data_IF_948843048524
#
_entry.id   IF_948843048524
#
_cell.length_a   1.000
_cell.length_b   1.000
_cell.length_c   1.000
_cell.angle_alpha   90.00
_cell.angle_beta   90.00
_cell.angle_gamma   90.00
#
_symmetry.space_group_name_H-M   'P 1'
#
loop_
_entity.id
_entity.type
_entity.pdbx_description
1 polymer ?
#
# COMPACT_ATOMS: atom_id res chain seq x y z
N UNK A 1 -3.49 -29.47 15.39
CA UNK A 1 -4.06 -29.54 14.12
C UNK A 1 -5.11 -29.15 13.58
N UNK A 2 -4.84 -28.07 12.34
CA UNK A 2 -4.04 -28.10 11.05
C UNK A 2 -3.85 -26.68 11.51
N UNK A 3 -2.24 -26.73 11.32
CA UNK A 3 -1.59 -25.17 10.95
C UNK A 3 -0.93 -26.10 9.50
N UNK A 4 -2.19 -25.62 8.87
CA UNK A 4 -1.69 -24.99 7.25
C UNK A 4 -1.87 -24.02 6.48
N UNK A 5 -1.42 -22.58 6.69
CA UNK A 5 -1.89 -21.34 6.01
C UNK A 5 -0.47 -21.25 5.32
N UNK A 6 0.06 -21.48 4.55
CA UNK A 6 1.21 -21.06 3.47
C UNK A 6 1.09 -19.51 2.64
N UNK A 7 0.74 -18.63 3.68
CA UNK A 7 0.85 -16.89 3.82
C UNK A 7 2.23 -16.58 3.94
N UNK A 8 2.96 -15.88 3.22
CA UNK A 8 3.42 -14.57 3.55
C UNK A 8 3.09 -13.06 4.05
N UNK A 9 2.71 -12.70 5.15
CA UNK A 9 2.24 -11.61 5.68
C UNK A 9 3.73 -11.12 5.96
N UNK A 10 4.03 -10.36 5.16
CA UNK A 10 5.19 -9.03 5.78
C UNK A 10 4.59 -7.67 5.81
N UNK A 11 4.63 -7.13 7.36
CA UNK A 11 3.56 -5.97 7.44
C UNK A 11 4.99 -5.55 7.98
N UNK A 12 5.59 -4.26 7.75
CA UNK A 12 6.22 -3.27 8.30
C UNK A 12 5.64 -2.00 8.44
N UNK A 13 5.11 -1.23 9.48
CA UNK A 13 4.29 -0.24 9.92
C UNK A 13 3.89 -0.14 11.45
N UNK A 14 3.41 1.22 11.55
CA UNK A 14 2.74 1.20 13.25
C UNK A 14 0.84 0.69 12.63
N UNK A 15 0.40 -0.22 11.53
CA UNK A 15 -0.68 -0.24 11.27
C UNK A 15 -1.46 -1.35 12.49
N UNK A 16 -2.23 -1.06 13.10
CA UNK A 16 -2.91 -1.94 13.75
C UNK A 16 -4.37 -3.01 12.60
N UNK A 17 -4.86 -3.85 13.10
CA UNK A 17 -5.63 -5.00 12.27
C UNK A 17 -7.05 -4.11 11.44
N UNK A 18 -7.06 -2.83 12.80
CA UNK A 18 -8.28 -1.82 11.72
C UNK A 18 -8.46 -1.72 10.03
N UNK A 19 -7.09 -1.51 9.83
CA UNK A 19 -6.24 -0.80 8.21
C UNK A 19 -7.10 -2.00 7.14
N UNK A 20 -7.45 -3.24 7.62
CA UNK A 20 -8.20 -4.39 6.53
C UNK A 20 -9.43 -4.51 7.15
N UNK A 21 -10.43 -4.46 6.39
CA UNK A 21 -11.62 -4.43 6.86
C UNK A 21 -12.37 -5.60 5.27
N UNK A 22 -12.45 -6.71 5.63
CA UNK A 22 -13.33 -7.23 4.33
C UNK A 22 -11.32 -8.42 3.35
N UNK A 23 -12.75 -8.57 2.31
CA UNK A 23 -11.40 -9.34 1.52
C UNK A 23 -11.05 -10.48 1.99
N UNK A 24 -10.01 -11.29 1.45
CA UNK A 24 -9.29 -12.69 1.29
C UNK A 24 -8.02 -12.33 0.87
N UNK A 25 -7.27 -13.62 1.29
CA UNK A 25 -5.63 -13.57 0.73
C UNK A 25 -6.21 -15.37 0.49
N UNK A 26 -5.70 -15.96 -0.83
CA UNK A 26 -5.48 -17.15 -0.81
C UNK A 26 -4.41 -17.50 -0.66
N UNK A 27 -4.42 -19.36 -0.54
CA UNK A 27 -3.15 -19.44 -0.18
C UNK A 27 -2.09 -19.62 -0.97
N UNK A 28 -0.55 -19.62 -0.60
CA UNK A 28 0.55 -19.08 -1.45
C UNK A 28 0.64 -17.72 -2.17
N UNK A 29 -0.21 -16.98 -1.84
CA UNK A 29 -0.16 -15.40 -1.71
C UNK A 29 0.89 -14.55 -1.10
N UNK A 30 1.32 -13.88 -1.67
CA UNK A 30 2.22 -13.10 -1.19
C UNK A 30 1.75 -11.29 -0.42
N UNK A 31 1.52 -10.88 0.65
CA UNK A 31 1.26 -9.83 0.64
C UNK A 31 2.47 -8.28 1.38
N UNK A 32 3.14 -7.65 1.21
CA UNK A 32 3.94 -6.95 1.69
C UNK A 32 3.48 -5.48 1.01
N UNK A 33 3.36 -4.45 2.39
CA UNK A 33 3.10 -3.57 2.96
C UNK A 33 3.79 -2.78 3.75
N UNK A 34 4.88 -1.66 2.80
CA UNK A 34 5.78 -0.74 3.25
C UNK A 34 5.51 0.35 3.25
N UNK A 35 3.69 0.67 3.66
CA UNK A 35 3.26 1.77 3.95
C UNK A 35 2.92 2.47 5.20
N UNK A 36 2.28 3.71 5.81
CA UNK A 36 1.77 4.02 7.18
C UNK A 36 0.45 4.16 6.42
N UNK A 37 -0.11 5.03 5.68
CA UNK A 37 -1.28 5.59 5.11
C UNK A 37 -1.91 4.53 4.10
N UNK A 38 -1.94 3.39 4.58
CA UNK A 38 -2.57 1.99 3.76
C UNK A 38 -4.48 2.11 4.56
N UNK A 39 -4.96 1.49 3.29
CA UNK A 39 -6.66 1.33 3.20
C UNK A 39 -6.61 0.34 2.49
N UNK A 40 -7.26 -0.71 3.09
CA UNK A 40 -7.55 -2.13 2.49
C UNK A 40 -9.40 -2.17 2.69
N UNK A 41 -10.15 -2.43 1.92
CA UNK A 41 -11.33 -3.29 1.83
C UNK A 41 -12.04 -3.82 0.72
N UNK A 42 -12.44 -5.37 1.38
CA UNK A 42 -12.62 -6.21 0.15
C UNK A 42 -11.96 -6.05 -0.33
N UNK A 43 -10.87 -6.47 -0.86
CA UNK A 43 -9.94 -7.11 -1.29
C UNK A 43 -9.56 -8.29 -1.62
N UNK A 44 -9.35 -8.94 -2.81
CA UNK A 44 -9.02 -10.10 -2.99
C UNK A 44 -8.03 -10.07 -3.49
N UNK A 45 -7.02 -11.22 -3.04
CA UNK A 45 -5.31 -11.10 -3.44
C UNK A 45 -5.14 -13.15 -3.78
N UNK A 46 -5.00 -12.64 -5.08
CA UNK A 46 -4.65 -14.11 -5.30
C UNK A 46 -3.18 -14.12 -6.05
N UNK A 47 -2.07 -14.16 -5.61
CA UNK A 47 -0.73 -14.03 -6.21
C UNK A 47 -0.06 -12.89 -4.91
N UNK A 48 1.12 -12.16 -6.22
CA UNK A 48 1.89 -11.58 -4.92
C UNK A 48 1.36 -9.99 -5.46
N UNK A 49 1.16 -9.35 -4.04
CA UNK A 49 1.05 -7.58 -3.96
C UNK A 49 2.03 -7.04 -3.12
N UNK A 50 2.79 -5.61 -3.57
CA UNK A 50 3.62 -5.28 -3.17
C UNK A 50 3.30 -3.72 -2.94
N UNK A 51 3.40 -3.22 -1.88
CA UNK A 51 3.27 -1.47 -2.13
C UNK A 51 4.49 -1.47 -0.57
N UNK A 52 5.00 -0.30 -1.35
CA UNK A 52 6.05 0.34 -1.07
C UNK A 52 6.29 1.60 -1.03
N UNK A 53 6.47 2.53 0.14
CA UNK A 53 6.47 4.07 0.02
C UNK A 53 7.96 4.35 0.02
N UNK A 54 8.64 5.44 -0.24
CA UNK A 54 9.64 6.07 0.01
C UNK A 54 9.54 6.39 1.35
N UNK A 55 8.63 7.53 1.86
CA UNK A 55 8.63 8.20 2.59
C UNK A 55 7.49 7.25 3.88
N UNK A 56 7.70 6.21 4.18
CA UNK A 56 6.62 5.51 5.45
C UNK A 56 6.29 5.95 6.50
N UNK A 57 6.67 6.95 7.06
CA UNK A 57 5.72 7.72 8.17
C UNK A 57 6.33 9.05 8.17
N UNK A 58 6.57 9.72 7.35
CA UNK A 58 7.00 11.40 7.04
C UNK A 58 7.89 11.69 6.50
N UNK A 59 8.44 12.80 5.84
CA UNK A 59 9.35 13.47 5.05
C UNK A 59 10.86 13.47 5.87
N UNK A 60 11.82 13.08 5.72
CA UNK A 60 13.14 13.11 5.86
C UNK A 60 13.41 15.06 5.51
N UNK A 61 14.31 15.74 6.69
CA UNK A 61 14.44 17.29 6.44
C UNK A 61 16.01 17.17 6.45
N UNK A 62 16.68 18.05 5.85
CA UNK A 62 18.02 18.20 6.27
C UNK A 62 17.92 19.14 7.52
N UNK A 63 18.61 19.22 8.62
CA UNK A 63 19.21 20.68 9.34
C UNK A 63 19.96 21.32 9.12
N UNK A 64 20.51 22.43 9.88
CA UNK A 64 21.41 23.40 9.82
C UNK A 64 22.70 22.63 9.75
N UNK A 65 22.78 21.72 10.31
CA UNK A 65 24.07 20.90 10.27
C UNK A 65 24.42 19.82 9.02
N UNK A 66 23.75 19.39 8.04
CA UNK A 66 23.48 18.32 6.97
C UNK A 66 22.91 16.91 6.87
N UNK A 67 22.35 17.14 8.50
CA UNK A 67 22.09 15.88 9.28
C UNK A 67 20.39 15.66 8.70
N UNK A 68 20.56 14.39 7.97
CA UNK A 68 18.98 13.81 7.76
C UNK A 68 18.02 13.25 8.69
N UNK A 69 17.22 13.77 9.33
CA UNK A 69 16.19 13.58 10.42
C UNK A 69 14.86 13.47 9.96
N UNK A 70 14.29 12.15 10.40
CA UNK A 70 13.44 11.88 10.34
C UNK A 70 12.22 13.14 10.66
N UNK A 71 11.32 13.52 10.21
CA UNK A 71 9.86 14.31 10.66
C UNK A 71 8.78 13.22 10.31
N UNK A 72 8.36 13.02 11.49
CA UNK A 72 6.86 12.25 11.68
C UNK A 72 5.99 13.35 11.17
N UNK A 73 5.50 12.77 10.33
CA UNK A 73 4.09 13.39 9.81
C UNK A 73 3.56 12.87 8.86
N UNK A 74 2.30 13.88 8.27
CA UNK A 74 1.38 13.01 7.37
C UNK A 74 2.25 13.38 5.93
N UNK A 75 3.09 13.87 5.71
CA UNK A 75 3.78 13.84 4.42
C UNK A 75 4.34 12.40 3.90
N UNK A 76 4.07 11.36 3.49
CA UNK A 76 4.30 10.11 3.09
C UNK A 76 3.37 9.60 2.37
N UNK A 77 3.75 8.13 1.95
CA UNK A 77 2.93 7.66 0.36
C UNK A 77 1.86 6.93 1.11
N UNK A 78 0.47 7.00 0.18
CA UNK A 78 -0.71 6.77 0.65
C UNK A 78 -0.92 5.74 -0.18
N UNK A 79 -1.64 4.42 0.10
CA UNK A 79 -2.47 3.79 -1.00
C UNK A 79 -3.45 3.25 -0.23
N UNK A 80 -4.53 3.56 -1.25
CA UNK A 80 -6.05 2.84 -1.47
C UNK A 80 -6.63 1.91 -1.86
N UNK A 81 -7.10 0.44 -1.70
CA UNK A 81 -7.48 -0.21 -2.48
C UNK A 81 -9.02 -0.79 -1.30
N UNK A 82 -9.63 -0.27 -2.82
CA UNK A 82 -11.58 -0.30 -2.41
C UNK A 82 -12.33 -1.23 -3.39
N UNK A 83 -12.46 -2.74 -3.04
CA UNK A 83 -13.25 -3.76 -3.96
C UNK A 83 -12.24 -3.71 -5.11
N UNK A 84 -11.19 -4.61 -4.87
CA UNK A 84 -9.89 -4.33 -5.71
C UNK A 84 -9.50 -6.13 -6.02
N UNK A 85 -9.66 -6.49 -7.01
CA UNK A 85 -8.91 -8.00 -7.52
C UNK A 85 -7.65 -7.97 -7.51
N UNK A 86 -6.37 -8.99 -7.30
CA UNK A 86 -5.18 -9.09 -7.38
C UNK A 86 -5.07 -10.27 -8.19
N UNK A 87 -5.36 -10.77 -9.81
CA UNK A 87 -4.90 -12.06 -10.03
C UNK A 87 -3.30 -12.55 -10.84
N UNK A 88 -2.40 -12.47 -10.26
CA UNK A 88 -1.45 -12.84 -10.92
C UNK A 88 -0.44 -14.13 -10.44
N UNK A 89 0.28 -14.75 -11.02
CA UNK A 89 1.21 -16.03 -10.52
C UNK A 89 2.19 -15.88 -9.53
N UNK A 90 2.38 -15.10 -8.82
CA UNK A 90 2.62 -14.84 -7.67
C UNK A 90 4.33 -15.26 -7.56
N UNK A 91 4.22 -15.71 -6.63
CA UNK A 91 5.65 -16.54 -6.27
C UNK A 91 5.96 -18.14 -6.90
N UNK A 92 7.30 -18.06 -7.27
CA UNK A 92 7.65 -19.59 -7.82
C UNK A 92 8.24 -20.38 -6.42
N UNK A 93 6.79 -21.09 -6.05
CA UNK A 93 7.42 -21.91 -5.06
C UNK A 93 8.36 -22.71 -4.98
N UNK A 94 8.69 -23.50 -5.78
CA UNK A 94 9.52 -24.48 -6.35
C UNK A 94 10.60 -24.21 -6.88
N UNK A 95 11.40 -22.81 -6.64
CA UNK A 95 12.44 -22.18 -6.93
C UNK A 95 13.28 -22.48 -5.65
N UNK A 96 14.35 -23.64 -6.15
CA UNK A 96 15.12 -24.07 -4.82
C UNK A 96 16.31 -22.71 -4.06
N UNK A 97 15.98 -21.44 -4.52
CA UNK A 97 17.29 -20.68 -3.88
C UNK A 97 15.96 -19.21 -3.46
N UNK A 98 15.05 -19.96 -2.95
CA UNK A 98 13.95 -18.53 -2.09
C UNK A 98 14.43 -18.18 -1.00
N UNK A 99 15.11 -17.11 -0.72
CA UNK A 99 15.59 -16.70 0.54
C UNK A 99 14.32 -16.06 1.50
N UNK A 100 13.25 -16.82 1.90
CA UNK A 100 11.94 -15.73 2.39
C UNK A 100 12.22 -14.54 3.20
N UNK A 101 13.34 -15.27 4.49
CA UNK A 101 13.66 -14.04 5.17
C UNK A 101 13.91 -12.75 4.92
N UNK A 102 14.75 -12.45 3.89
CA UNK A 102 15.73 -11.80 3.39
C UNK A 102 14.70 -11.16 2.14
N UNK A 103 13.61 -11.59 1.85
CA UNK A 103 12.92 -11.15 0.80
C UNK A 103 13.07 -11.59 -0.45
N UNK A 104 14.69 -12.43 -0.87
CA UNK A 104 15.19 -12.56 -1.96
C UNK A 104 14.58 -13.78 -2.25
N UNK A 105 12.99 -13.48 -3.29
CA UNK A 105 12.63 -14.57 -3.89
C UNK A 105 12.01 -14.77 -4.83
N UNK A 106 11.98 -15.71 -6.14
CA UNK A 106 11.43 -15.64 -7.08
C UNK A 106 10.23 -15.29 -7.68
N UNK A 107 9.87 -14.78 -8.29
CA UNK A 107 8.33 -13.96 -8.79
C UNK A 107 8.24 -14.53 -10.23
N UNK A 108 6.75 -14.82 -10.43
CA UNK A 108 6.49 -15.14 -11.73
C UNK A 108 5.96 -13.86 -12.63
N UNK A 109 5.01 -13.46 -10.97
CA UNK A 109 4.11 -12.49 -11.44
C UNK A 109 4.14 -11.49 -10.45
N UNK A 110 3.92 -10.18 -10.38
CA UNK A 110 3.02 -9.40 -8.89
C UNK A 110 2.87 -8.14 -9.31
N UNK A 111 1.94 -7.77 -8.55
CA UNK A 111 1.49 -6.26 -9.27
C UNK A 111 2.38 -5.72 -7.89
N UNK A 112 3.30 -4.76 -8.24
CA UNK A 112 4.05 -3.58 -7.54
C UNK A 112 3.64 -2.35 -7.49
N UNK A 113 3.41 -1.68 -6.39
CA UNK A 113 2.93 0.14 -6.31
C UNK A 113 4.14 0.56 -5.75
N UNK A 114 5.07 0.92 -6.40
CA UNK A 114 5.89 2.23 -5.49
C UNK A 114 5.46 3.83 -5.39
N UNK A 115 5.73 4.06 -4.10
CA UNK A 115 5.03 5.96 -3.79
C UNK A 115 6.23 6.46 -3.80
N UNK A 116 6.74 7.36 -4.60
CA UNK A 116 7.67 8.62 -3.97
C UNK A 116 7.16 9.67 -3.22
N UNK A 117 7.95 9.99 -2.27
CA UNK A 117 7.33 11.46 -1.69
C UNK A 117 6.10 11.21 -0.53
N UNK A 118 4.98 12.19 -1.16
CA UNK A 118 4.08 12.53 -0.75
C UNK A 118 2.83 11.60 -2.24
N UNK A 119 3.35 10.78 -2.75
CA UNK A 119 2.68 10.26 -3.57
C UNK A 119 0.77 9.31 -3.56
N UNK A 120 0.40 9.31 -3.90
CA UNK A 120 -1.07 8.90 -3.83
C UNK A 120 -1.45 7.06 -4.67
N UNK A 121 -1.50 6.20 -4.22
CA UNK A 121 -2.33 5.63 -5.08
C UNK A 121 -3.69 5.06 -4.62
N UNK A 122 -4.53 5.05 -5.80
CA UNK A 122 -6.20 4.29 -5.64
C UNK A 122 -6.47 3.65 -6.35
N UNK A 123 -6.84 2.44 -6.02
CA UNK A 123 -7.72 1.86 -7.21
C UNK A 123 -8.90 1.20 -6.58
N UNK A 124 -9.77 1.33 -6.90
CA UNK A 124 -11.33 1.25 -6.70
C UNK A 124 -12.40 0.20 -7.88
N UNK A 125 -12.71 -0.57 -7.60
CA UNK A 125 -13.88 -1.55 -8.68
C UNK A 125 -13.35 -2.06 -9.50
N UNK A 126 -11.86 -2.68 -9.28
CA UNK A 126 -11.20 -2.94 -10.39
C UNK A 126 -10.64 -4.04 -10.34
N UNK A 127 -10.49 -5.08 -11.26
CA UNK A 127 -9.54 -6.64 -11.77
C UNK A 127 -8.39 -6.07 -12.21
N UNK A 128 -6.87 -6.43 -11.10
CA UNK A 128 -5.73 -6.50 -11.80
C UNK A 128 -4.96 -7.64 -11.61
N UNK A 129 -5.27 -8.22 -13.25
CA UNK A 129 -4.99 -9.61 -13.69
C UNK A 129 -3.48 -9.42 -14.47
N UNK A 130 -2.26 -10.41 -13.61
CA UNK A 130 -0.87 -10.21 -14.59
C UNK A 130 0.01 -9.59 -13.71
N UNK A 131 1.07 -9.25 -14.69
CA UNK A 131 2.19 -8.73 -13.89
C UNK A 131 2.34 -6.84 -13.95
N UNK A 132 2.07 -6.22 -12.92
CA UNK A 132 2.12 -4.72 -13.42
C UNK A 132 2.71 -3.90 -12.10
N UNK A 133 3.66 -2.84 -12.33
CA UNK A 133 4.46 -1.94 -11.92
C UNK A 133 3.58 -0.61 -11.95
N UNK A 134 3.30 0.00 -10.97
CA UNK A 134 2.51 1.62 -10.64
C UNK A 134 3.71 2.00 -10.03
N UNK A 135 4.03 3.27 -10.65
CA UNK A 135 5.03 4.11 -9.75
C UNK A 135 4.66 5.28 -9.87
N UNK A 136 3.93 5.72 -8.79
CA UNK A 136 3.79 7.49 -8.60
C UNK A 136 4.35 8.26 -8.25
N UNK A 137 4.61 9.57 -9.18
CA UNK A 137 6.05 10.28 -8.52
C UNK A 137 5.29 11.21 -7.09
N UNK A 138 6.48 11.76 -6.42
CA UNK A 138 5.96 12.68 -5.30
C UNK A 138 5.40 13.58 -5.94
N UNK A 139 4.17 14.17 -4.79
CA UNK A 139 3.12 14.72 -5.37
C UNK A 139 2.23 14.76 -6.30
N UNK A 140 1.85 13.65 -6.57
CA UNK A 140 0.69 12.48 -7.78
C UNK A 140 0.29 11.82 -7.27
N UNK A 141 -1.23 11.93 -7.64
CA UNK A 141 -2.55 10.99 -7.10
C UNK A 141 -2.71 10.36 -8.23
N UNK A 142 -2.39 8.76 -8.31
CA UNK A 142 -3.01 8.11 -9.40
C UNK A 142 -3.82 7.46 -8.92
N UNK A 143 -5.09 7.45 -10.08
CA UNK A 143 -6.54 6.78 -10.06
C UNK A 143 -6.14 5.07 -11.24
N UNK A 144 -6.60 4.52 -10.27
CA UNK A 144 -6.98 3.01 -11.17
C UNK A 144 -8.17 2.88 -11.44
N UNK A 145 -9.41 2.77 -12.18
CA UNK A 145 -10.41 2.22 -12.44
C UNK A 145 -10.98 1.55 -13.42
N UNK A 146 -11.84 0.17 -13.11
CA UNK A 146 -12.23 -0.41 -14.23
C UNK A 146 -13.36 0.63 -15.41
N UNK A 147 -12.28 -0.34 -16.51
CA UNK A 147 -12.61 0.29 -17.98
C UNK A 147 -12.80 -0.47 -18.71
N UNK A 148 -14.10 -0.34 -19.50
CA UNK A 148 -14.57 -1.84 -20.85
C UNK A 148 -13.25 -3.27 -20.22
N UNK A 149 -12.54 -3.42 -20.92
CA UNK A 149 -11.82 -4.54 -21.16
C UNK A 149 -10.37 -5.21 -20.12
N UNK A 150 -10.60 -3.96 -19.37
CA UNK A 150 -9.37 -3.72 -18.69
C UNK A 150 -9.44 -2.90 -17.23
N UNK A 151 -8.58 -1.83 -17.40
CA UNK A 151 -8.37 -0.50 -16.33
C UNK A 151 -7.63 0.51 -17.10
N UNK A 152 -8.34 1.60 -16.47
CA UNK A 152 -7.57 2.99 -16.88
C UNK A 152 -6.86 3.65 -15.55
N UNK A 153 -5.69 4.20 -16.12
CA UNK A 153 -5.01 5.01 -15.13
C UNK A 153 -5.07 5.91 -15.32
N UNK A 154 -5.28 7.06 -14.79
CA UNK A 154 -5.53 8.42 -14.50
C UNK A 154 -4.37 9.17 -13.73
N UNK A 155 -3.67 10.29 -13.48
CA UNK A 155 -2.64 10.94 -12.73
C UNK A 155 -2.87 12.49 -12.89
N UNK A 156 -2.91 12.61 -11.24
CA UNK A 156 -3.33 14.26 -11.16
C UNK A 156 -2.18 14.45 -10.00
N UNK A 157 -2.01 16.09 -10.17
CA UNK A 157 -1.02 16.48 -9.10
C UNK A 157 -1.89 16.65 -8.12
N UNK A 158 -1.38 16.50 -6.83
CA UNK A 158 -1.81 16.47 -5.88
C UNK A 158 -2.20 18.79 -5.06
N UNK A 159 -3.39 18.72 -4.92
CA UNK A 159 -3.39 20.50 -5.01
C UNK A 159 -2.48 20.65 -3.34
N UNK A 160 -1.38 21.71 -4.00
CA UNK A 160 -0.75 22.50 -2.98
C UNK A 160 -1.14 22.82 -1.09
N UNK A 161 -2.47 22.94 -1.04
CA UNK A 161 -2.91 22.61 -0.01
C UNK A 161 -3.44 21.53 0.62
N UNK A 162 -3.18 20.09 0.30
CA UNK A 162 -3.23 19.16 0.61
C UNK A 162 -1.66 18.39 0.71
N UNK A 163 -0.37 19.05 0.40
CA UNK A 163 0.48 18.72 0.28
C UNK A 163 1.64 18.20 1.72
N UNK A 164 0.76 18.44 2.30
CA UNK A 164 1.27 18.60 3.83
C UNK A 164 0.58 17.16 4.67
N UNK A 165 -0.89 17.23 4.11
CA UNK A 165 -2.14 15.73 4.76
C UNK A 165 -1.97 15.08 3.81
N UNK A 166 -2.14 15.49 2.54
CA UNK A 166 -2.81 14.21 1.40
C UNK A 166 -4.23 14.45 1.11
N UNK A 167 -5.49 13.58 0.25
CA UNK A 167 -6.40 13.80 0.43
C UNK A 167 -7.02 12.67 1.46
N UNK A 168 -6.15 12.20 2.53
CA UNK A 168 -6.79 11.49 3.91
C UNK A 168 -5.56 11.09 4.57
N UNK A 169 -6.20 10.87 5.43
CA UNK A 169 -4.97 10.09 6.70
C UNK A 169 -6.29 9.70 7.73
N UNK A 170 -5.41 8.65 8.06
CA UNK A 170 -5.94 7.95 9.64
C UNK A 170 -5.69 8.94 11.17
N UNK A 171 -6.82 9.48 11.42
CA UNK A 171 -6.85 9.79 12.53
C UNK A 171 -6.58 9.12 13.55
N UNK A 172 -5.73 9.16 14.82
CA UNK A 172 -5.39 8.04 15.87
C UNK A 172 -5.68 8.56 17.24
N UNK A 173 -6.61 8.17 17.63
CA UNK A 173 -7.36 8.08 19.33
C UNK A 173 -6.86 7.24 20.19
N UNK A 174 -6.71 7.62 21.21
CA UNK A 174 -6.19 6.53 22.39
C UNK A 174 -7.36 7.07 23.54
N UNK A 175 -8.26 5.76 23.64
CA UNK A 175 -8.86 5.59 24.54
C UNK A 175 -8.59 4.31 25.49
N UNK A 176 -7.85 5.14 26.74
CA UNK A 176 -7.61 3.94 27.86
C UNK A 176 -6.19 3.15 26.93
N UNK A 177 -6.57 1.47 26.89
CA UNK A 177 -5.72 1.04 26.20
C UNK A 177 -6.31 0.29 24.89
N UNK A 178 -7.27 0.99 24.59
CA UNK A 178 -7.77 0.94 23.06
C UNK A 178 -7.30 2.25 21.61
N UNK A 179 -6.74 1.42 21.02
CA UNK A 179 -6.34 2.47 19.38
C UNK A 179 -7.82 2.84 18.87
N UNK A 180 -8.53 3.41 18.69
CA UNK A 180 -9.79 4.08 17.40
C UNK A 180 -8.87 4.62 16.69
N UNK A 181 -9.20 4.54 15.44
CA UNK A 181 -8.65 4.44 13.75
C UNK A 181 -10.23 5.01 12.93
N UNK A 182 -9.93 6.61 12.73
CA UNK A 182 -11.05 7.00 11.98
C UNK A 182 -10.09 7.42 10.79
N UNK A 183 -10.92 7.17 9.46
CA UNK A 183 -10.63 7.80 8.28
C UNK A 183 -10.76 9.09 8.32
N UNK A 184 -10.17 9.99 7.67
CA UNK A 184 -10.42 11.30 7.64
C UNK A 184 -10.14 11.66 6.17
N UNK A 185 -11.23 11.67 5.17
CA UNK A 185 -11.26 11.66 3.85
C UNK A 185 -11.30 13.58 4.08
N UNK A 186 -9.74 14.24 2.69
CA UNK A 186 -10.37 15.49 2.82
C UNK A 186 -10.59 15.69 1.66
N UNK A 187 -12.21 16.85 1.38
CA UNK A 187 -12.70 16.66 0.68
C UNK A 187 -12.39 18.04 -0.28
N UNK A 188 -12.14 18.18 -1.56
CA UNK A 188 -12.17 19.22 -2.64
C UNK A 188 -13.22 20.13 -2.15
N UNK A 189 -13.03 21.54 -1.64
CA UNK A 189 -13.90 22.42 -1.30
C UNK A 189 -14.28 23.18 -2.93
#
# INVERSE_FOLDING_TARGET
>A
MILECTQMLTYKGKGTLKQFFGGSISDGSELQIEVAEFYWRDVQLNGSLIVIAENIMGSTQTNELGEQILHYGQRCGRCKLDNVKVLNKGINWFAANNVYWKQDIDRLEMLKVLLHGNAEFEATNVVLEGNHVFEVPNGCRMHVISHNAGFEVQLYPIKDEMMETGSWFWDYAINGSHIQLQKIELHEL
#
